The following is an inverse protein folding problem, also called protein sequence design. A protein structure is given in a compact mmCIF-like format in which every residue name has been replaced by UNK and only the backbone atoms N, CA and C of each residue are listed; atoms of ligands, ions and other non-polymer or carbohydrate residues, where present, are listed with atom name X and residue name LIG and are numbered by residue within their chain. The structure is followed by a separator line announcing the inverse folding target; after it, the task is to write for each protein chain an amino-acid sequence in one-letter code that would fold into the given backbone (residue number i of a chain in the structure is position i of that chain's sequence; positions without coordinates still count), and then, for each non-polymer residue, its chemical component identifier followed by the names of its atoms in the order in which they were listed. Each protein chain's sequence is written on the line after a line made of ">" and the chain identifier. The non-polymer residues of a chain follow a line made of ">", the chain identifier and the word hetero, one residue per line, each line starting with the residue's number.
data_IF_119385755900
#
_entry.id   IF_119385755900
#
_cell.length_a   1.000
_cell.length_b   1.000
_cell.length_c   1.000
_cell.angle_alpha   90.00
_cell.angle_beta   90.00
_cell.angle_gamma   90.00
#
_symmetry.space_group_name_H-M   'P 1'
#
loop_
_entity.id
_entity.type
_entity.pdbx_description
1 polymer ?
#
# COMPACT_ATOMS: atom_id res chain seq x y z
N UNK A 1 20.15 5.95 -2.60
CA UNK A 1 19.31 6.36 -1.74
C UNK A 1 19.22 5.63 -0.54
N UNK A 2 19.96 5.55 0.59
CA UNK A 2 19.50 4.66 1.73
C UNK A 2 18.40 4.46 2.40
N UNK A 3 17.35 3.22 1.97
CA UNK A 3 15.95 3.21 2.27
C UNK A 3 16.31 2.72 3.60
N UNK A 4 16.02 3.46 4.67
CA UNK A 4 15.80 3.42 5.92
C UNK A 4 15.18 2.05 6.31
N UNK A 5 16.09 1.30 7.24
CA UNK A 5 15.11 -0.29 7.41
C UNK A 5 13.63 -0.16 7.53
N UNK A 6 13.49 1.24 7.90
CA UNK A 6 11.95 0.42 8.53
C UNK A 6 10.75 0.65 7.23
N UNK A 7 11.25 1.08 5.71
CA UNK A 7 10.77 1.37 4.46
C UNK A 7 10.70 0.24 4.37
N UNK A 8 11.97 -0.78 3.94
CA UNK A 8 12.19 -2.21 3.59
C UNK A 8 11.71 -3.05 4.26
N UNK A 9 11.27 -3.12 5.55
CA UNK A 9 11.05 -3.84 6.68
C UNK A 9 9.07 -3.72 6.22
N UNK A 10 8.67 -2.46 6.09
CA UNK A 10 7.35 -2.25 5.63
C UNK A 10 6.78 -3.03 4.34
N UNK A 11 7.60 -2.86 3.00
CA UNK A 11 7.50 -3.31 2.01
C UNK A 11 7.26 -4.81 2.19
N UNK A 12 8.37 -5.71 2.83
CA UNK A 12 8.32 -6.16 3.21
C UNK A 12 7.69 -7.31 4.07
N UNK A 13 6.74 -6.69 4.57
CA UNK A 13 5.26 -6.77 5.58
C UNK A 13 4.30 -6.80 4.28
N UNK A 14 4.12 -5.75 3.48
CA UNK A 14 3.19 -5.74 2.81
C UNK A 14 2.84 -6.73 1.97
N UNK A 15 4.52 -7.30 1.34
CA UNK A 15 4.22 -8.36 0.73
C UNK A 15 3.97 -9.63 1.03
N UNK A 16 4.52 -10.07 2.15
CA UNK A 16 4.14 -11.15 2.73
C UNK A 16 2.92 -11.40 3.10
N UNK A 17 2.00 -10.03 3.28
CA UNK A 17 0.81 -9.78 3.90
C UNK A 17 -0.44 -10.18 2.17
N UNK A 18 0.12 -9.99 1.47
CA UNK A 18 -0.37 -9.86 0.00
C UNK A 18 -0.35 -11.09 -0.58
N UNK A 19 0.94 -11.27 -0.66
CA UNK A 19 1.32 -13.53 -0.74
C UNK A 19 0.25 -14.35 -0.38
N UNK A 20 -0.26 -14.07 1.19
CA UNK A 20 0.12 -15.17 1.96
C UNK A 20 -2.01 -14.32 3.15
N UNK A 21 -2.58 -13.71 2.47
CA UNK A 21 -3.07 -12.95 3.27
C UNK A 21 -4.25 -13.84 4.46
N UNK A 22 -4.93 -14.96 4.53
CA UNK A 22 -5.41 -15.80 5.20
C UNK A 22 -4.32 -15.75 6.84
N UNK A 23 -3.04 -15.86 6.61
CA UNK A 23 -2.17 -15.92 7.49
C UNK A 23 -2.12 -14.91 8.61
N UNK A 24 -2.83 -13.66 7.89
CA UNK A 24 -2.94 -12.54 8.43
C UNK A 24 -3.97 -11.96 9.00
N UNK A 25 -5.18 -12.54 8.59
CA UNK A 25 -6.38 -12.17 8.77
C UNK A 25 -7.25 -11.56 8.31
N UNK A 26 -6.16 -10.66 6.92
CA UNK A 26 -6.40 -10.10 6.04
C UNK A 26 -7.53 -10.71 4.84
N UNK A 27 -8.61 -10.12 4.58
CA UNK A 27 -9.32 -10.56 3.84
C UNK A 27 -9.50 -9.64 2.30
N UNK A 28 -9.58 -8.34 2.33
CA UNK A 28 -9.60 -7.46 1.82
C UNK A 28 -8.75 -6.09 2.15
N UNK A 29 -8.85 -5.44 1.26
CA UNK A 29 -8.55 -3.94 1.15
C UNK A 29 -8.16 -3.27 2.26
N UNK A 30 -9.38 -2.94 2.65
CA UNK A 30 -9.91 -2.29 4.26
C UNK A 30 -8.79 -3.08 5.55
N UNK A 31 -8.88 -4.51 5.34
CA UNK A 31 -8.28 -4.67 6.62
C UNK A 31 -6.49 -4.93 6.24
N UNK A 32 -5.96 -4.78 5.36
CA UNK A 32 -5.00 -4.52 4.65
C UNK A 32 -4.67 -2.88 5.27
N UNK A 33 -5.75 -1.81 5.02
CA UNK A 33 -5.40 -0.67 4.96
C UNK A 33 -5.60 -0.39 6.96
N UNK A 34 -6.24 -1.40 7.87
CA UNK A 34 -6.12 -1.22 9.05
C UNK A 34 -4.61 -1.43 9.62
N UNK A 35 -4.29 -2.94 9.06
CA UNK A 35 -2.82 -3.42 9.40
C UNK A 35 -1.70 -2.29 8.79
N UNK A 36 -1.81 -1.69 7.95
CA UNK A 36 -0.69 -0.34 7.63
C UNK A 36 -1.21 0.79 8.90
N UNK A 37 -2.41 1.51 9.07
CA UNK A 37 -2.53 2.19 10.13
C UNK A 37 -2.17 1.75 11.35
N UNK A 38 -1.88 0.70 11.70
CA UNK A 38 -1.65 -0.25 13.42
C UNK A 38 0.18 -0.03 13.19
N UNK A 39 0.32 -0.45 11.98
CA UNK A 39 2.48 -0.63 11.55
C UNK A 39 2.68 0.90 11.69
N UNK A 40 1.94 1.90 11.08
CA UNK A 40 2.61 3.24 11.23
C UNK A 40 1.99 3.95 13.04
N UNK A 41 1.37 3.40 13.77
CA UNK A 41 0.89 3.69 14.73
C UNK A 41 2.20 3.26 15.64
N UNK A 42 3.10 2.19 15.59
CA UNK A 42 3.68 1.68 16.44
C UNK A 42 5.25 2.19 15.58
N UNK A 43 5.92 2.80 14.56
CA UNK A 43 6.53 3.41 13.92
C UNK A 43 6.82 4.53 15.10
N UNK A 44 8.46 5.22 15.20
CA UNK A 44 8.50 6.31 15.49
C UNK A 44 8.07 7.41 14.69
N UNK A 45 8.31 8.47 14.99
CA UNK A 45 7.53 9.77 14.21
C UNK A 45 8.39 10.04 12.85
N UNK A 46 9.92 10.15 13.33
CA UNK A 46 10.70 10.21 11.50
C UNK A 46 10.21 8.65 10.95
N UNK A 47 10.07 7.87 11.22
CA UNK A 47 9.52 6.78 9.95
C UNK A 47 7.83 6.71 9.67
N UNK A 48 6.94 7.67 10.66
CA UNK A 48 5.77 7.83 10.29
C UNK A 48 5.77 8.53 9.26
N UNK A 49 6.35 9.89 9.36
CA UNK A 49 6.16 10.92 8.15
C UNK A 49 6.44 10.26 6.85
N UNK A 50 7.95 9.63 6.56
CA UNK A 50 8.02 8.43 5.87
C UNK A 50 7.13 7.81 5.17
N UNK A 51 6.20 6.75 5.54
CA UNK A 51 5.12 6.00 5.41
C UNK A 51 3.72 6.86 4.92
N UNK A 52 3.73 7.57 5.78
CA UNK A 52 2.25 9.11 5.66
C UNK A 52 2.98 9.06 3.60
N UNK A 53 4.26 10.09 3.76
CA UNK A 53 4.21 10.03 2.56
C UNK A 53 4.05 9.24 1.24
N UNK A 54 4.99 7.83 1.80
CA UNK A 54 4.95 6.87 0.69
C UNK A 54 3.55 6.41 0.34
N UNK A 55 2.42 6.50 1.41
CA UNK A 55 0.55 5.90 1.36
C UNK A 55 0.22 7.29 0.41
N UNK A 56 0.75 8.50 0.52
CA UNK A 56 0.06 9.39 -0.09
C UNK A 56 0.47 9.44 -2.02
N UNK A 57 1.59 9.32 -1.68
CA UNK A 57 2.28 9.10 -3.47
C UNK A 57 1.78 7.79 -4.19
N UNK A 58 1.33 7.04 -3.16
CA UNK A 58 0.78 5.47 -3.82
C UNK A 58 -0.61 5.76 -3.90
N UNK A 59 -1.12 6.63 -3.56
CA UNK A 59 -2.99 7.19 -3.28
C UNK A 59 -2.77 7.90 -4.73
N UNK A 60 -1.96 8.62 -4.76
CA UNK A 60 -1.47 9.87 -6.12
C UNK A 60 -1.15 8.72 -7.33
N UNK A 61 -0.13 8.06 -7.41
CA UNK A 61 -0.08 7.17 -8.71
C UNK A 61 -1.47 6.19 -8.94
N UNK A 62 -2.62 5.91 -7.86
CA UNK A 62 -3.79 4.52 -7.86
C UNK A 62 -4.92 6.57 -8.88
N UNK A 63 -4.86 7.59 -8.31
CA UNK A 63 -5.61 8.37 -8.96
C UNK A 63 -4.87 8.77 -10.43
N UNK A 64 -3.62 8.73 -10.82
CA UNK A 64 -3.09 9.02 -12.20
C UNK A 64 -3.93 7.87 -12.61
N UNK A 65 -3.54 6.75 -12.64
CA UNK A 65 -3.89 5.42 -12.69
C UNK A 65 -5.21 5.33 -13.26
N UNK A 66 -6.42 5.70 -12.63
CA UNK A 66 -7.96 5.92 -12.65
C UNK A 66 -8.26 7.24 -13.51
N UNK A 67 -7.33 7.94 -13.78
CA UNK A 67 -7.94 8.94 -14.03
C UNK A 67 -9.17 9.86 -13.34
N UNK A 68 -8.93 10.12 -12.08
CA UNK A 68 -9.98 10.73 -11.28
C UNK A 68 -9.38 12.38 -11.06
N UNK A 69 -10.64 12.83 -11.52
CA UNK A 69 -10.83 14.52 -10.56
C UNK A 69 -10.68 14.89 -9.87
N UNK A 70 -10.46 14.06 -8.71
CA UNK A 70 -10.43 14.37 -7.65
C UNK A 70 -9.78 13.39 -6.63
N UNK A 71 -8.67 14.01 -5.49
CA UNK A 71 -8.00 13.13 -4.46
C UNK A 71 -9.00 12.19 -4.22
N UNK A 72 -9.04 10.91 -4.57
CA UNK A 72 -9.91 9.92 -3.63
C UNK A 72 -8.87 9.24 -3.15
N UNK A 73 -9.02 8.58 -1.84
CA UNK A 73 -8.64 7.73 -0.67
C UNK A 73 -8.27 6.12 -1.77
N UNK A 74 -6.94 5.83 -1.51
CA UNK A 74 -6.53 4.47 -2.17
C UNK A 74 -7.26 3.08 -2.14
N UNK A 75 -8.16 3.06 -0.82
CA UNK A 75 -8.62 2.05 -0.32
C UNK A 75 -10.01 2.01 -1.40
N UNK A 76 -10.48 3.18 -0.85
CA UNK A 76 -11.92 3.48 -2.15
C UNK A 76 -11.87 3.40 -3.27
N UNK A 77 -10.88 3.89 -3.84
CA UNK A 77 -10.24 3.49 -5.61
C UNK A 77 -10.16 1.89 -5.51
N UNK A 78 -9.41 1.49 -4.82
CA UNK A 78 -9.59 -0.23 -5.11
C UNK A 78 -10.60 -0.96 -4.58
N UNK A 79 -11.51 -0.59 -3.85
CA UNK A 79 -12.65 -1.33 -3.42
C UNK A 79 -13.49 -0.80 -4.63
N UNK A 80 -13.79 0.22 -5.09
CA UNK A 80 -14.35 0.34 -6.56
C UNK A 80 -14.20 -0.18 -7.41
N UNK A 81 -12.63 -0.30 -8.25
CA UNK A 81 -12.14 -1.42 -9.13
C UNK A 81 -12.24 -2.37 -9.69
N UNK A 82 -12.24 -3.09 -7.87
CA UNK A 82 -11.81 -4.24 -7.26
C UNK A 82 -13.21 -4.73 -7.60
N UNK A 83 -13.25 -6.45 -7.97
CA UNK A 83 -14.20 -7.35 -8.31
C UNK A 83 -14.63 -7.99 -6.86
N UNK A 84 -14.95 -7.61 -5.70
CA UNK A 84 -14.98 -8.16 -4.51
C UNK A 84 -13.55 -8.50 -3.81
N UNK A 85 -13.69 -9.35 -2.83
CA UNK A 85 -12.64 -9.23 -1.28
C UNK A 85 -11.13 -9.95 -1.97
N UNK A 86 -11.40 -10.65 -2.58
CA UNK A 86 -10.01 -11.58 -2.97
C UNK A 86 -9.27 -10.71 -4.45
N UNK A 87 -10.54 -10.27 -4.89
CA UNK A 87 -9.79 -9.21 -6.26
C UNK A 87 -9.41 -7.60 -5.46
N UNK A 88 -9.64 -7.15 -4.81
CA UNK A 88 -9.16 -6.08 -3.71
C UNK A 88 -7.45 -5.76 -3.45
N UNK A 89 -7.40 -7.13 -2.84
CA UNK A 89 -5.89 -7.63 -2.66
C UNK A 89 -5.00 -7.72 -4.23
N UNK A 90 -5.90 -8.61 -4.77
CA UNK A 90 -4.91 -8.86 -6.08
C UNK A 90 -4.81 -7.43 -6.71
N UNK A 91 -5.88 -6.98 -6.75
CA UNK A 91 -5.67 -5.03 -7.46
C UNK A 91 -4.34 -4.43 -6.74
N UNK A 92 -4.30 -4.21 -5.50
CA UNK A 92 -3.51 -3.76 -4.55
C UNK A 92 -2.24 -4.10 -4.67
N UNK A 93 -1.79 -5.08 -4.75
CA UNK A 93 -0.73 -5.80 -4.79
C UNK A 93 -0.28 -5.34 -6.03
N UNK A 94 -0.61 -5.67 -7.43
CA UNK A 94 -0.25 -5.26 -8.63
C UNK A 94 0.00 -3.95 -8.75
N UNK A 95 -1.02 -3.20 -8.17
CA UNK A 95 -0.42 -1.80 -8.25
C UNK A 95 0.53 -1.23 -7.57
N UNK A 96 0.96 -1.86 -6.45
CA UNK A 96 1.40 -1.79 -5.35
C UNK A 96 3.14 -1.78 -5.60
N UNK A 97 3.40 -3.35 -6.16
CA UNK A 97 4.49 -3.99 -6.83
C UNK A 97 5.09 -2.48 -8.34
N UNK A 98 3.73 -2.64 -8.85
CA UNK A 98 3.94 -1.58 -9.91
C UNK A 98 4.72 -0.13 -8.92
N UNK A 99 4.26 0.58 -8.49
CA UNK A 99 4.22 2.21 -7.58
C UNK A 99 5.91 1.80 -7.12
N UNK A 100 6.20 0.33 -6.19
CA UNK A 100 7.50 0.36 -5.91
C UNK A 100 8.57 -0.05 -7.20
N UNK A 101 8.36 -0.52 -7.83
CA UNK A 101 9.25 -1.12 -9.11
C UNK A 101 9.64 0.48 -9.61
N UNK A 102 8.43 1.26 -9.75
CA UNK A 102 9.08 2.53 -10.48
C UNK A 102 9.67 3.52 -9.41
N UNK A 103 9.39 3.80 -8.36
CA UNK A 103 9.84 4.15 -7.28
C UNK A 103 11.47 4.19 -6.88
N UNK A 104 11.91 2.81 -7.05
CA UNK A 104 12.73 1.59 -6.33
C UNK A 104 13.66 0.83 -7.47
N UNK A 105 13.34 1.11 -8.75
CA UNK A 105 14.16 0.54 -9.82
C UNK A 105 15.69 1.13 -10.36
N UNK A 106 16.30 2.21 -9.57
CA UNK A 106 17.71 2.73 -9.21
C UNK A 106 18.15 1.92 -8.49
N UNK A 107 18.25 0.48 -8.27
CA UNK A 107 19.27 -0.43 -8.06
C UNK A 107 19.32 -1.52 -8.93
#
# INVERSE_FOLDING_TARGET
>A
MVIKNDLENFIKLINAITDRPGMYMVNNVEDLALVILGYKHACIASDRELLDKLIEDFSKSLNERFETKEAIEWVRLIRYHGFGDGNTLSLFKLAFDEFIALRYSEH
#
